data_IF_797180794185
#
_entry.id   IF_797180794185
#
_cell.length_a   1.000
_cell.length_b   1.000
_cell.length_c   1.000
_cell.angle_alpha   90.00
_cell.angle_beta   90.00
_cell.angle_gamma   90.00
#
_symmetry.space_group_name_H-M   'P 1'
#
loop_
_entity.id
_entity.type
_entity.pdbx_description
1 polymer ?
#
# COMPACT_ATOMS: atom_id res chain seq x y z
N UNK A 1 39.98 46.10 14.11
CA UNK A 1 38.88 45.38 13.32
C UNK A 1 39.25 44.04 13.85
N UNK A 2 37.94 43.59 15.13
CA UNK A 2 38.01 42.35 15.61
C UNK A 2 36.69 41.50 14.49
N UNK A 3 37.78 40.22 14.10
CA UNK A 3 36.79 39.38 13.51
C UNK A 3 35.96 38.60 13.92
N UNK A 4 34.29 38.88 13.81
CA UNK A 4 33.35 37.94 14.16
C UNK A 4 33.36 36.58 13.95
N UNK A 5 33.78 35.66 14.58
CA UNK A 5 33.25 34.43 14.71
C UNK A 5 32.37 33.88 14.06
N UNK A 6 31.62 33.39 13.01
CA UNK A 6 30.13 33.11 12.76
C UNK A 6 30.18 32.15 14.03
N UNK A 7 29.36 32.15 15.06
CA UNK A 7 28.49 31.02 15.85
C UNK A 7 28.36 29.74 15.10
N UNK A 8 29.21 29.04 15.17
CA UNK A 8 28.99 27.33 14.38
C UNK A 8 27.76 26.77 15.37
N UNK A 9 26.64 27.64 15.21
CA UNK A 9 25.43 26.38 15.40
C UNK A 9 25.94 25.11 14.94
N UNK A 10 25.94 23.85 15.82
CA UNK A 10 26.26 22.42 15.32
C UNK A 10 24.98 22.35 14.60
N UNK A 11 24.67 22.07 13.44
CA UNK A 11 23.55 21.50 12.83
C UNK A 11 23.53 20.23 13.29
N UNK A 12 22.46 20.67 14.11
CA UNK A 12 22.05 18.57 15.05
C UNK A 12 21.72 17.96 13.62
N UNK A 13 22.00 17.05 14.17
CA UNK A 13 22.19 15.74 12.61
C UNK A 13 20.74 15.41 12.46
N UNK A 14 20.07 15.50 11.52
CA UNK A 14 18.71 15.56 11.68
C UNK A 14 18.61 13.70 11.41
N UNK A 15 17.42 13.19 11.89
CA UNK A 15 17.26 11.54 11.78
C UNK A 15 16.86 11.11 10.02
N UNK A 16 16.89 9.87 10.64
CA UNK A 16 16.31 9.07 8.80
C UNK A 16 15.05 8.77 9.16
N UNK A 17 13.58 9.13 8.27
CA UNK A 17 12.29 8.62 7.98
C UNK A 17 12.60 7.16 6.77
N UNK A 18 12.60 5.75 7.65
CA UNK A 18 12.41 5.04 6.75
C UNK A 18 10.77 4.71 7.20
N UNK A 19 10.68 4.16 5.22
CA UNK A 19 9.13 3.64 5.07
C UNK A 19 8.83 2.53 4.85
N UNK A 20 8.57 1.13 5.91
CA UNK A 20 9.07 -0.25 6.09
C UNK A 20 7.71 -0.90 5.51
N UNK A 21 7.82 -1.71 4.55
CA UNK A 21 6.66 -2.45 3.96
C UNK A 21 6.99 -3.93 5.55
N UNK A 22 5.83 -4.29 5.42
CA UNK A 22 4.88 -4.95 6.27
C UNK A 22 4.48 -6.32 6.06
N UNK A 23 4.38 -7.31 6.12
CA UNK A 23 3.65 -8.49 6.07
C UNK A 23 1.84 -8.17 5.24
N UNK A 24 1.44 -8.24 4.39
CA UNK A 24 0.12 -8.58 3.55
C UNK A 24 -0.50 -9.86 4.51
N UNK A 25 0.20 -10.74 5.02
CA UNK A 25 -0.85 -11.92 5.71
C UNK A 25 0.06 -13.11 5.82
N UNK A 26 0.83 -13.18 5.84
CA UNK A 26 2.16 -13.99 6.06
C UNK A 26 3.29 -13.18 6.58
N UNK A 27 3.40 -13.50 8.02
CA UNK A 27 4.56 -12.86 8.97
C UNK A 27 6.00 -13.09 8.31
N UNK A 28 5.97 -14.65 7.69
CA UNK A 28 7.45 -14.99 7.23
C UNK A 28 7.73 -13.99 5.72
N UNK A 29 7.15 -13.32 4.96
CA UNK A 29 7.24 -12.40 4.22
C UNK A 29 7.89 -10.93 4.60
N UNK A 30 7.93 -10.84 5.53
CA UNK A 30 8.95 -10.12 6.46
C UNK A 30 10.36 -9.94 5.59
N UNK A 31 10.83 -9.05 5.37
CA UNK A 31 12.49 -8.98 4.84
C UNK A 31 13.42 -8.54 5.89
N UNK A 32 14.54 -9.40 5.75
CA UNK A 32 15.63 -9.39 7.10
C UNK A 32 15.69 -8.09 7.35
N UNK A 33 15.79 -7.31 6.20
CA UNK A 33 16.82 -5.12 6.22
C UNK A 33 15.14 -4.84 6.75
N UNK A 34 13.97 -5.20 6.84
CA UNK A 34 12.65 -4.79 7.68
C UNK A 34 13.13 -4.52 9.18
N UNK A 35 13.19 -6.17 8.75
CA UNK A 35 13.43 -6.59 10.91
C UNK A 35 14.37 -5.91 11.44
N UNK A 36 15.40 -5.92 10.75
CA UNK A 36 17.46 -4.92 11.03
C UNK A 36 16.81 -3.56 11.50
N UNK A 37 15.86 -2.61 10.28
CA UNK A 37 15.69 -1.29 10.36
C UNK A 37 14.64 -1.17 11.54
N UNK A 38 13.60 -1.97 11.94
CA UNK A 38 12.71 -1.87 12.96
C UNK A 38 13.24 -2.15 14.23
N UNK A 39 14.07 -2.74 14.59
CA UNK A 39 15.21 -3.15 15.62
C UNK A 39 16.45 -2.29 15.72
N UNK A 40 16.56 -1.09 14.78
CA UNK A 40 17.33 -0.32 14.66
C UNK A 40 17.07 1.65 15.05
N UNK A 41 15.83 1.74 14.34
CA UNK A 41 15.16 3.14 14.86
C UNK A 41 14.63 3.24 15.83
N UNK A 42 14.58 4.85 16.78
CA UNK A 42 14.07 5.33 18.02
C UNK A 42 13.01 4.99 18.35
N UNK A 43 11.85 5.06 17.18
CA UNK A 43 10.51 5.01 17.04
C UNK A 43 9.65 4.31 16.16
N UNK A 44 8.82 3.63 16.23
CA UNK A 44 7.88 3.29 14.72
C UNK A 44 6.29 4.09 14.66
N UNK A 45 6.41 4.81 13.83
CA UNK A 45 4.83 5.17 13.35
C UNK A 45 3.63 4.41 12.46
N UNK A 46 2.59 4.12 13.12
CA UNK A 46 1.70 2.97 12.38
C UNK A 46 0.39 3.58 13.19
N UNK A 47 -0.58 2.86 11.99
CA UNK A 47 -2.24 3.33 12.14
C UNK A 47 -2.85 2.91 13.47
N UNK A 48 -2.59 1.58 13.46
CA UNK A 48 -2.97 0.73 14.81
C UNK A 48 -1.65 0.21 15.33
N UNK A 49 -1.73 0.99 16.90
CA UNK A 49 -0.33 0.42 17.67
C UNK A 49 -1.03 -1.18 18.03
N UNK A 50 -2.23 -1.58 18.21
CA UNK A 50 -2.27 -2.82 18.65
C UNK A 50 -2.16 -3.89 17.86
N UNK A 51 -2.40 -3.88 16.73
CA UNK A 51 -1.99 -4.97 15.26
C UNK A 51 -0.45 -5.01 15.63
N UNK A 52 0.18 -3.59 15.18
CA UNK A 52 2.02 -4.01 15.36
C UNK A 52 2.98 -4.31 16.63
N UNK A 53 1.82 -4.37 17.67
CA UNK A 53 2.20 -5.25 19.08
C UNK A 53 2.92 -6.20 18.57
N UNK A 54 1.73 -7.21 17.79
CA UNK A 54 1.59 -8.46 17.89
C UNK A 54 2.46 -8.64 17.05
N UNK A 55 2.82 -7.89 15.89
CA UNK A 55 3.98 -8.13 14.51
C UNK A 55 5.40 -7.97 15.29
N UNK A 56 5.40 -6.73 16.14
CA UNK A 56 6.57 -6.65 16.93
C UNK A 56 6.85 -7.78 17.93
N UNK A 57 5.97 -8.35 18.46
CA UNK A 57 6.49 -9.13 19.61
C UNK A 57 6.54 -10.61 18.76
N UNK A 58 6.09 -11.04 17.67
CA UNK A 58 6.71 -12.16 17.15
C UNK A 58 8.19 -12.06 16.92
N UNK A 59 8.99 -11.13 16.66
CA UNK A 59 10.14 -11.04 16.29
C UNK A 59 10.67 -10.02 17.18
N UNK A 60 10.63 -10.19 18.60
CA UNK A 60 10.79 -9.85 19.75
C UNK A 60 11.56 -8.52 19.64
N UNK A 61 11.14 -7.41 18.80
CA UNK A 61 10.87 -5.93 18.82
C UNK A 61 10.20 -5.20 19.79
N UNK A 62 11.25 -4.48 20.71
CA UNK A 62 10.02 -3.82 21.88
C UNK A 62 10.65 -2.28 21.15
N UNK A 63 9.85 -1.39 20.78
CA UNK A 63 10.04 0.15 20.61
C UNK A 63 8.85 1.28 20.46
N UNK A 64 9.12 1.99 20.89
CA UNK A 64 7.80 3.14 21.34
C UNK A 64 7.36 3.41 19.82
N UNK A 65 5.30 3.29 20.44
CA UNK A 65 4.54 3.62 19.09
C UNK A 65 4.24 4.43 19.13
N UNK A 66 4.53 4.94 17.57
CA UNK A 66 3.88 6.67 17.79
C UNK A 66 2.52 5.80 16.46
N UNK A 67 0.89 6.63 17.18
CA UNK A 67 -0.07 6.51 16.08
C UNK A 67 -0.29 7.60 15.45
N UNK A 68 -0.94 7.04 14.23
CA UNK A 68 -0.56 7.85 12.91
C UNK A 68 -2.21 7.76 12.65
N UNK A 69 -2.89 9.02 13.19
CA UNK A 69 -4.39 9.20 13.41
C UNK A 69 -4.74 9.44 11.93
N UNK A 70 -5.67 8.03 11.16
CA UNK A 70 -6.50 8.69 9.75
C UNK A 70 -7.34 9.95 9.78
N UNK A 71 -7.56 10.64 10.59
CA UNK A 71 -8.18 11.16 10.88
C UNK A 71 -7.92 12.95 11.36
N UNK A 72 -6.38 12.55 11.23
CA UNK A 72 -5.52 13.60 11.85
C UNK A 72 -4.15 13.90 11.59
N UNK A 73 -4.37 13.05 10.13
CA UNK A 73 -3.03 12.57 9.83
C UNK A 73 -2.17 13.91 9.65
N UNK A 74 -2.24 15.11 8.95
CA UNK A 74 -1.52 15.88 9.15
C UNK A 74 -0.64 16.28 10.37
N UNK A 75 -1.26 16.77 11.20
CA UNK A 75 -0.54 16.75 12.79
C UNK A 75 0.20 15.83 13.55
N UNK A 76 -0.31 14.62 13.01
CA UNK A 76 0.52 13.05 13.11
C UNK A 76 1.76 13.49 12.81
N UNK A 77 1.93 13.61 11.57
CA UNK A 77 3.17 14.00 10.29
C UNK A 77 3.95 15.19 10.93
N UNK A 78 3.33 16.26 11.39
CA UNK A 78 4.16 17.40 11.94
C UNK A 78 4.87 16.99 13.44
N UNK A 79 4.34 15.87 14.12
CA UNK A 79 4.61 15.24 15.15
C UNK A 79 5.75 14.28 14.95
N UNK A 80 5.64 13.33 13.65
CA UNK A 80 7.54 12.20 13.72
C UNK A 80 8.15 13.46 12.89
N UNK A 81 7.81 14.33 12.22
CA UNK A 81 8.32 14.89 11.45
C UNK A 81 9.57 16.29 12.65
N UNK A 82 9.21 16.44 13.46
CA UNK A 82 9.76 17.54 14.52
C UNK A 82 10.67 16.32 15.39
N UNK A 83 10.68 15.00 15.34
CA UNK A 83 11.11 14.33 16.02
C UNK A 83 12.12 14.00 15.15
N UNK A 84 12.43 13.97 13.84
CA UNK A 84 13.18 13.65 12.91
C UNK A 84 14.56 14.53 12.55
N UNK A 85 13.88 15.74 12.90
CA UNK A 85 14.66 16.99 13.34
C UNK A 85 15.20 17.36 14.58
N UNK A 86 15.21 16.48 15.47
CA UNK A 86 15.74 15.99 16.87
C UNK A 86 16.83 15.31 16.56
N UNK A 87 16.59 14.53 15.05
CA UNK A 87 17.72 13.62 15.22
C UNK A 87 17.42 12.33 15.78
N UNK A 88 15.82 11.82 15.60
CA UNK A 88 15.47 10.65 16.17
C UNK A 88 15.44 9.83 14.84
N UNK A 89 15.59 8.80 14.31
CA UNK A 89 15.14 7.87 13.62
C UNK A 89 13.70 7.29 13.70
N UNK A 90 13.25 7.29 12.78
CA UNK A 90 11.59 7.00 13.05
C UNK A 90 11.06 5.57 11.61
N UNK A 91 11.17 4.87 11.99
CA UNK A 91 10.16 3.78 10.78
C UNK A 91 8.32 4.44 10.76
N UNK A 92 8.25 4.43 9.52
CA UNK A 92 6.89 4.75 9.61
C UNK A 92 6.66 3.00 8.48
N UNK A 93 4.85 2.42 9.51
CA UNK A 93 4.49 1.02 8.60
C UNK A 93 3.07 1.30 8.05
N UNK A 94 2.85 0.75 7.49
CA UNK A 94 0.94 0.33 6.92
C UNK A 94 0.56 -1.17 8.22
N UNK A 95 -0.50 -1.28 8.33
CA UNK A 95 -1.09 -2.46 8.86
C UNK A 95 -0.76 -3.55 7.52
N UNK A 96 -0.78 -3.42 6.54
CA UNK A 96 -0.35 -4.61 5.38
C UNK A 96 0.57 -4.01 4.25
N UNK A 97 1.46 -4.27 3.82
CA UNK A 97 2.30 -4.14 2.60
C UNK A 97 3.13 -2.95 2.88
N UNK A 98 3.01 -1.85 1.76
CA UNK A 98 4.07 -0.62 1.42
C UNK A 98 3.10 0.67 2.38
N UNK A 99 3.59 1.43 3.17
CA UNK A 99 3.22 2.72 3.44
C UNK A 99 3.00 3.52 2.77
N UNK A 100 1.51 4.32 2.34
CA UNK A 100 1.50 5.44 1.75
C UNK A 100 0.82 5.22 0.09
N UNK A 101 0.88 3.92 0.10
CA UNK A 101 0.02 2.75 -1.09
C UNK A 101 -1.65 2.50 -0.55
N UNK A 102 -2.13 3.50 -0.96
CA UNK A 102 -3.31 3.22 -0.52
C UNK A 102 -3.91 3.48 1.46
N UNK A 103 -2.52 3.41 1.92
CA UNK A 103 -3.16 3.23 3.44
C UNK A 103 -2.15 4.95 4.10
N UNK A 104 -2.32 5.63 5.19
CA UNK A 104 -1.93 6.71 6.01
C UNK A 104 -0.28 6.82 6.17
N UNK A 105 0.23 7.56 6.04
CA UNK A 105 1.97 8.04 5.82
C UNK A 105 2.01 8.90 5.17
N UNK A 106 1.39 8.92 3.63
CA UNK A 106 1.41 9.94 2.52
C UNK A 106 2.26 11.65 3.13
N UNK A 107 1.33 11.78 4.07
CA UNK A 107 2.13 13.58 4.44
C UNK A 107 2.90 13.04 5.72
N UNK A 108 3.98 11.82 6.01
CA UNK A 108 4.48 12.46 7.15
C UNK A 108 6.13 12.44 6.33
N UNK A 109 5.41 11.50 4.96
CA UNK A 109 6.68 11.22 3.49
C UNK A 109 6.97 12.78 3.09
N UNK A 110 5.60 13.22 2.34
CA UNK A 110 5.19 14.84 2.21
C UNK A 110 6.23 15.64 3.28
N UNK A 111 5.90 15.82 4.29
CA UNK A 111 6.40 16.87 5.24
C UNK A 111 7.81 16.82 5.45
N UNK A 112 8.36 15.39 5.75
CA UNK A 112 9.96 15.25 5.49
C UNK A 112 10.94 15.63 4.97
N UNK A 113 10.27 15.34 3.39
CA UNK A 113 10.83 15.82 2.19
C UNK A 113 10.98 17.03 2.35
N UNK A 114 9.73 17.81 2.53
CA UNK A 114 9.93 19.20 2.22
C UNK A 114 10.95 19.60 3.41
N UNK A 115 10.95 19.21 4.56
CA UNK A 115 11.98 19.53 5.33
C UNK A 115 13.53 19.36 5.13
N UNK A 116 13.72 18.64 4.15
CA UNK A 116 14.93 17.93 3.77
C UNK A 116 15.76 16.72 4.84
N UNK A 117 14.95 15.95 5.18
CA UNK A 117 14.82 14.57 6.46
C UNK A 117 15.45 13.47 5.46
N UNK A 118 16.53 12.86 5.47
CA UNK A 118 16.45 11.72 4.70
C UNK A 118 15.50 11.23 5.08
N UNK A 119 15.07 10.37 3.90
CA UNK A 119 14.13 8.97 3.86
C UNK A 119 14.72 8.20 2.41
N UNK A 120 14.55 6.65 3.39
CA UNK A 120 15.15 5.39 3.06
C UNK A 120 13.46 4.50 2.47
N UNK A 121 13.33 3.77 1.55
CA UNK A 121 12.58 3.06 1.42
C UNK A 121 12.76 1.71 1.44
N UNK A 122 12.28 0.39 2.09
CA UNK A 122 12.63 -0.32 2.84
C UNK A 122 11.85 -1.53 2.13
N UNK A 123 11.80 -2.23 1.03
CA UNK A 123 10.95 -2.91 0.04
C UNK A 123 10.68 -4.15 0.43
N UNK A 124 9.38 -4.53 0.65
CA UNK A 124 8.82 -6.02 0.79
C UNK A 124 7.54 -6.09 0.61
N UNK A 125 6.39 -7.06 1.10
CA UNK A 125 5.30 -7.53 0.89
C UNK A 125 4.65 -6.52 0.06
N UNK A 126 3.63 -6.85 -1.12
CA UNK A 126 2.74 -6.04 -1.36
C UNK A 126 1.97 -6.69 -2.58
N UNK A 127 0.64 -6.44 -2.14
CA UNK A 127 -0.78 -7.38 -2.68
C UNK A 127 -0.30 -6.86 -4.48
N UNK A 128 -0.44 -5.89 -4.65
CA UNK A 128 -0.30 -5.28 -6.39
C UNK A 128 1.16 -6.35 -6.64
N UNK A 129 2.55 -6.08 -6.43
CA UNK A 129 3.42 -7.03 -6.76
C UNK A 129 2.75 -8.49 -7.26
N UNK A 130 2.66 -9.25 -6.00
CA UNK A 130 2.06 -10.61 -5.99
C UNK A 130 1.00 -10.57 -6.75
N UNK A 131 0.00 -9.45 -7.61
CA UNK A 131 -1.25 -9.92 -8.12
C UNK A 131 -0.59 -9.82 -9.81
N UNK A 132 0.36 -8.60 -10.02
CA UNK A 132 1.26 -8.70 -10.99
C UNK A 132 2.03 -9.90 -11.77
N UNK A 133 2.61 -10.94 -10.00
CA UNK A 133 3.23 -11.78 -10.59
C UNK A 133 2.18 -13.10 -11.54
N UNK A 134 1.24 -13.37 -10.99
CA UNK A 134 0.04 -14.17 -11.01
C UNK A 134 -0.34 -13.64 -12.76
N UNK A 135 0.16 -12.97 -13.60
CA UNK A 135 -0.80 -12.35 -14.29
C UNK A 135 -0.26 -13.95 -16.10
N UNK A 136 0.93 -14.79 -15.25
CA UNK A 136 1.25 -15.27 -16.49
C UNK A 136 1.73 -14.48 -17.77
N UNK A 137 1.63 -13.15 -17.80
CA UNK A 137 2.67 -12.17 -18.80
C UNK A 137 2.96 -10.82 -18.34
N UNK A 138 3.92 -10.61 -18.68
CA UNK A 138 4.42 -8.88 -18.45
C UNK A 138 3.32 -7.78 -19.56
N UNK A 139 2.30 -7.40 -18.13
CA UNK A 139 1.97 -6.16 -18.70
C UNK A 139 2.49 -5.07 -18.99
N UNK A 140 1.87 -4.46 -20.52
CA UNK A 140 2.73 -3.31 -20.91
C UNK A 140 2.14 -2.31 -19.82
N UNK A 141 1.63 -1.87 -19.86
CA UNK A 141 1.06 -0.65 -19.28
C UNK A 141 -0.28 -1.01 -17.68
N UNK A 142 0.32 -1.03 -16.70
CA UNK A 142 -0.51 -1.07 -15.23
C UNK A 142 -0.88 0.53 -14.75
N UNK A 143 -2.28 0.32 -14.49
CA UNK A 143 -3.05 1.05 -13.74
C UNK A 143 -3.01 1.32 -12.60
N UNK A 144 -2.92 1.34 -11.29
CA UNK A 144 -3.29 1.16 -10.29
C UNK A 144 -4.26 2.32 -9.61
N UNK A 145 -5.08 1.74 -9.14
CA UNK A 145 -6.76 2.60 -8.80
C UNK A 145 -6.67 2.78 -7.37
N UNK A 146 -5.71 2.01 -6.50
CA UNK A 146 -5.92 1.21 -4.92
C UNK A 146 -7.68 0.93 -4.80
N UNK A 147 -8.03 1.52 -3.75
CA UNK A 147 -9.69 0.99 -3.50
C UNK A 147 -10.40 1.34 -4.31
N UNK A 148 -10.77 -0.08 -5.07
CA UNK A 148 -12.35 0.35 -5.30
C UNK A 148 -13.51 1.81 -4.65
N UNK A 149 -13.84 2.67 -5.86
CA UNK A 149 -14.75 3.53 -4.99
C UNK A 149 -15.80 2.66 -4.44
N UNK A 150 -16.96 3.20 -3.30
CA UNK A 150 -18.05 2.55 -3.15
C UNK A 150 -18.85 2.41 -3.56
N UNK A 151 -19.31 3.85 -4.66
CA UNK A 151 -20.86 3.90 -5.41
C UNK A 151 -20.69 3.70 -6.52
N UNK A 152 -21.34 2.61 -7.68
CA UNK A 152 -21.52 2.57 -9.09
C UNK A 152 -21.03 3.81 -9.74
N UNK A 153 -21.64 4.86 -9.78
CA UNK A 153 -21.36 6.26 -10.57
C UNK A 153 -19.22 6.63 -10.33
N UNK A 154 -18.71 5.74 -9.58
CA UNK A 154 -17.62 6.24 -9.54
C UNK A 154 -16.49 5.26 -9.95
N UNK A 155 -17.23 4.23 -9.37
CA UNK A 155 -16.69 2.75 -10.93
C UNK A 155 -17.02 3.23 -12.14
N UNK A 156 -18.12 3.33 -12.69
CA UNK A 156 -18.70 3.70 -13.90
C UNK A 156 -17.73 4.80 -14.54
N UNK A 157 -17.50 5.99 -13.96
CA UNK A 157 -16.18 6.95 -14.16
C UNK A 157 -15.04 6.32 -14.24
N UNK A 158 -14.14 5.51 -13.86
CA UNK A 158 -13.46 5.00 -13.65
C UNK A 158 -13.13 3.73 -15.10
N UNK A 159 -14.06 3.04 -15.41
CA UNK A 159 -14.05 2.59 -16.33
C UNK A 159 -14.50 3.34 -17.88
N UNK A 160 -15.12 4.27 -17.70
CA UNK A 160 -15.54 4.69 -19.37
C UNK A 160 -14.35 5.69 -19.71
N UNK A 161 -13.37 6.40 -18.33
CA UNK A 161 -12.45 7.04 -18.43
C UNK A 161 -10.66 5.94 -19.25
N UNK A 162 -10.58 4.76 -18.80
CA UNK A 162 -10.28 4.13 -19.24
C UNK A 162 -10.45 3.11 -20.62
N UNK A 163 -11.72 3.24 -21.19
CA UNK A 163 -12.53 2.36 -21.94
C UNK A 163 -11.86 2.17 -23.64
N UNK A 164 -10.63 3.31 -23.63
CA UNK A 164 -10.06 3.08 -25.18
C UNK A 164 -8.77 2.75 -25.10
N UNK A 165 -8.23 2.47 -23.33
CA UNK A 165 -6.96 1.91 -23.79
C UNK A 165 -6.94 0.73 -23.36
N UNK A 166 -6.00 0.47 -23.86
CA UNK A 166 -5.13 -1.31 -23.37
C UNK A 166 -4.14 -1.18 -22.64
N UNK A 167 -4.41 -1.80 -21.19
CA UNK A 167 -4.50 -1.72 -19.98
C UNK A 167 -4.75 -2.81 -19.41
N UNK A 168 -3.75 -3.23 -18.08
CA UNK A 168 -4.12 -3.98 -17.10
C UNK A 168 -4.64 -2.85 -15.80
N UNK A 169 -6.04 -2.92 -15.24
CA UNK A 169 -6.08 -2.36 -14.53
C UNK A 169 -6.47 -3.08 -12.86
N UNK A 170 -5.91 -2.64 -11.91
CA UNK A 170 -5.38 -3.50 -10.61
C UNK A 170 -5.80 -2.03 -9.64
N UNK A 171 -6.60 -3.08 -8.78
CA UNK A 171 -7.82 -2.35 -7.94
C UNK A 171 -8.13 -3.38 -6.42
N UNK A 172 -7.67 -2.29 -5.39
CA UNK A 172 -8.01 -3.42 -4.28
C UNK A 172 -9.35 -3.26 -3.99
N UNK A 173 -10.50 -4.42 -3.74
CA UNK A 173 -11.77 -4.52 -3.81
C UNK A 173 -12.12 -5.17 -2.45
N UNK A 174 -13.69 -4.71 -2.16
CA UNK A 174 -13.78 -5.49 -0.07
C UNK A 174 -14.96 -6.51 -0.86
N UNK A 175 -15.12 -7.30 -0.09
CA UNK A 175 -15.73 -8.63 -0.34
C UNK A 175 -17.21 -8.17 -0.34
N UNK A 176 -17.92 -7.29 0.00
CA UNK A 176 -18.78 -6.86 -0.02
C UNK A 176 -20.03 -6.39 -1.42
N UNK A 177 -18.51 -5.72 -2.23
CA UNK A 177 -18.24 -5.01 -3.78
C UNK A 177 -18.27 -5.70 -5.01
N UNK A 178 -17.19 -7.36 -4.50
CA UNK A 178 -16.90 -8.21 -5.58
C UNK A 178 -17.83 -8.31 -6.37
N UNK A 179 -19.02 -8.73 -6.38
CA UNK A 179 -19.82 -9.22 -7.17
C UNK A 179 -20.83 -8.22 -7.71
N UNK A 180 -21.04 -6.85 -7.33
CA UNK A 180 -21.27 -5.91 -7.87
C UNK A 180 -20.72 -5.18 -8.86
N UNK A 181 -18.98 -5.46 -8.70
CA UNK A 181 -17.77 -4.62 -9.29
C UNK A 181 -17.86 -5.87 -10.59
N UNK A 182 -18.05 -6.89 -11.03
CA UNK A 182 -18.23 -7.55 -11.36
C UNK A 182 -18.78 -7.13 -12.54
N UNK A 183 -20.50 -7.09 -12.45
CA UNK A 183 -21.52 -6.85 -13.40
C UNK A 183 -21.23 -5.66 -14.15
N UNK A 184 -20.67 -4.31 -13.26
CA UNK A 184 -20.96 -3.15 -13.80
C UNK A 184 -19.34 -3.38 -14.64
N UNK A 185 -18.32 -4.33 -14.32
CA UNK A 185 -17.30 -4.40 -15.07
C UNK A 185 -18.01 -4.84 -16.42
N UNK A 186 -18.59 -6.05 -16.72
CA UNK A 186 -19.48 -6.68 -17.95
C UNK A 186 -20.05 -5.63 -18.29
N UNK A 187 -20.79 -4.66 -17.77
CA UNK A 187 -21.86 -3.76 -18.52
C UNK A 187 -20.96 -2.71 -19.22
N UNK A 188 -19.92 -2.36 -18.96
CA UNK A 188 -18.62 -1.34 -19.38
C UNK A 188 -17.80 -1.81 -20.28
N UNK A 189 -17.15 -2.87 -19.71
CA UNK A 189 -15.97 -3.69 -20.49
C UNK A 189 -16.46 -4.74 -21.25
N UNK A 190 -17.57 -5.16 -20.87
CA UNK A 190 -18.05 -6.65 -21.78
C UNK A 190 -17.29 -7.95 -21.00
N UNK A 191 -17.23 -8.74 -21.29
CA UNK A 191 -16.62 -10.57 -21.09
C UNK A 191 -15.46 -10.30 -20.74
N UNK A 192 -14.67 -9.37 -20.62
CA UNK A 192 -12.69 -9.28 -20.45
C UNK A 192 -12.42 -10.40 -19.13
N UNK A 193 -11.14 -10.74 -19.66
CA UNK A 193 -10.29 -11.66 -18.83
C UNK A 193 -9.38 -10.62 -17.36
N UNK A 194 -9.84 -11.53 -16.28
CA UNK A 194 -10.01 -11.20 -14.88
C UNK A 194 -9.02 -11.84 -13.79
N UNK A 195 -7.73 -11.45 -13.22
CA UNK A 195 -7.62 -12.19 -12.19
C UNK A 195 -7.87 -12.20 -10.62
N UNK A 196 -8.41 -12.74 -10.04
CA UNK A 196 -8.71 -11.96 -8.61
C UNK A 196 -7.42 -13.23 -7.97
N UNK A 197 -6.83 -12.74 -6.73
CA UNK A 197 -6.64 -13.07 -5.76
C UNK A 197 -7.15 -12.34 -4.15
N UNK A 198 -7.74 -13.37 -3.75
CA UNK A 198 -8.20 -12.96 -2.44
C UNK A 198 -7.57 -13.41 -1.20
N UNK A 199 -7.30 -12.93 0.12
CA UNK A 199 -7.28 -13.34 1.21
C UNK A 199 -5.24 -13.79 0.83
N UNK A 200 -4.62 -12.78 -0.43
CA UNK A 200 -3.15 -13.16 -0.52
C UNK A 200 -2.10 -13.61 0.63
N UNK A 201 -1.00 -14.33 0.79
CA UNK A 201 -0.37 -15.06 1.82
C UNK A 201 -0.99 -15.37 3.12
N UNK A 202 -2.37 -15.65 2.77
CA UNK A 202 -3.12 -15.55 4.23
C UNK A 202 -3.93 -17.56 4.20
N UNK A 203 -3.76 -17.78 5.30
CA UNK A 203 -4.57 -19.40 5.49
C UNK A 203 -5.17 -19.72 4.21
N UNK A 204 -6.38 -19.21 4.09
CA UNK A 204 -7.32 -18.76 2.69
C UNK A 204 -7.58 -18.39 1.51
N UNK A 205 -6.11 -17.98 0.98
CA UNK A 205 -5.55 -18.20 -0.33
C UNK A 205 -6.20 -18.36 -1.18
N UNK A 206 -6.80 -17.32 -2.25
CA UNK A 206 -7.02 -18.24 -3.20
C UNK A 206 -7.29 -17.24 -4.28
N UNK A 207 -7.05 -17.98 -5.39
CA UNK A 207 -7.07 -17.53 -7.33
C UNK A 207 -7.40 -17.95 -7.87
N UNK A 208 -8.52 -16.70 -8.71
CA UNK A 208 -9.52 -17.38 -9.59
C UNK A 208 -9.28 -16.67 -10.83
N UNK A 209 -9.27 -17.12 -12.02
CA UNK A 209 -8.35 -16.48 -13.27
C UNK A 209 -9.97 -17.46 -14.43
N UNK A 210 -10.32 -16.19 -15.56
CA UNK A 210 -10.75 -16.62 -16.12
C UNK A 210 -11.98 -15.74 -17.03
N UNK A 211 -13.08 -15.51 -17.34
CA UNK A 211 -13.77 -13.88 -17.65
C UNK A 211 -14.40 -13.65 -16.93
N UNK A 212 -15.15 -12.75 -17.03
CA UNK A 212 -15.81 -11.99 -15.93
C UNK A 212 -17.34 -13.03 -15.60
N UNK A 213 -17.84 -13.39 -16.61
CA UNK A 213 -19.24 -13.99 -16.87
C UNK A 213 -19.12 -15.48 -16.01
N UNK A 214 -17.66 -16.04 -15.99
CA UNK A 214 -17.89 -17.35 -15.74
C UNK A 214 -17.14 -17.37 -14.45
N UNK A 215 -16.92 -16.21 -13.84
CA UNK A 215 -16.25 -15.58 -12.54
C UNK A 215 -17.65 -15.57 -11.57
N UNK A 216 -18.86 -15.12 -12.06
CA UNK A 216 -19.86 -14.53 -11.86
C UNK A 216 -20.99 -15.75 -11.48
N UNK A 217 -20.75 -16.91 -12.26
CA UNK A 217 -21.41 -17.87 -12.04
C UNK A 217 -20.78 -19.03 -10.92
N UNK A 218 -19.71 -18.23 -10.25
CA UNK A 218 -19.00 -19.22 -9.12
C UNK A 218 -19.77 -18.85 -7.89
N UNK A 219 -19.03 -19.15 -6.90
CA UNK A 219 -19.53 -18.69 -5.42
C UNK A 219 -18.22 -18.25 -4.82
N UNK A 220 -18.64 -16.60 -4.80
CA UNK A 220 -17.71 -16.20 -4.40
C UNK A 220 -18.00 -16.13 -3.06
N UNK A 221 -16.67 -15.62 -2.04
CA UNK A 221 -17.37 -16.06 -0.58
C UNK A 221 -17.12 -14.28 0.09
N UNK A 222 -18.39 -13.83 0.82
CA UNK A 222 -18.90 -13.18 1.03
C UNK A 222 -17.35 -12.27 2.09
N UNK A 223 -16.62 -12.81 2.48
CA UNK A 223 -15.41 -12.08 3.49
C UNK A 223 -13.56 -12.29 3.10
N UNK A 224 -13.17 -11.62 2.93
CA UNK A 224 -11.68 -11.14 2.79
C UNK A 224 -11.25 -10.27 2.13
N UNK A 225 -9.88 -9.79 1.60
CA UNK A 225 -9.35 -8.64 0.86
C UNK A 225 -9.59 -9.41 -0.49
N UNK A 226 -9.44 -8.58 -1.31
CA UNK A 226 -9.64 -9.22 -2.54
C UNK A 226 -8.61 -8.13 -3.75
N UNK A 227 -7.75 -8.26 -4.14
CA UNK A 227 -6.89 -7.87 -5.27
C UNK A 227 -7.24 -8.24 -6.73
N UNK A 228 -8.22 -7.43 -7.76
CA UNK A 228 -8.66 -7.91 -9.08
C UNK A 228 -7.45 -7.06 -9.88
N UNK A 229 -6.98 -7.74 -11.00
CA UNK A 229 -6.36 -7.31 -11.99
C UNK A 229 -7.68 -7.96 -13.46
N UNK A 230 -7.91 -6.78 -13.97
CA UNK A 230 -8.70 -6.37 -15.04
C UNK A 230 -7.49 -6.15 -16.87
N UNK A 231 -7.35 -7.42 -17.24
CA UNK A 231 -7.02 -7.63 -18.83
C UNK A 231 -7.53 -6.62 -19.61
N UNK A 232 -7.48 -5.20 -19.83
CA UNK A 232 -8.50 -4.66 -21.24
C UNK A 232 -7.27 -5.31 -22.40
N UNK A 233 -8.09 -5.97 -23.50
CA UNK A 233 -7.04 -5.66 -24.66
C UNK A 233 -8.24 -5.33 -25.42
N UNK A 234 -7.92 -4.22 -26.50
CA UNK A 234 -9.03 -4.11 -27.62
C UNK A 234 -8.53 -5.39 -28.60
N UNK A 235 -9.74 -5.53 -29.23
CA UNK A 235 -9.98 -6.93 -29.48
C UNK A 235 -8.98 -5.95 -31.57
N UNK A 236 -7.88 -6.39 -31.47
CA UNK A 236 -7.08 -6.35 -32.92
C UNK A 236 -8.13 -7.49 -33.84
N UNK A 237 -9.22 -6.99 -34.47
CA UNK A 237 -9.24 -7.45 -35.87
C UNK A 237 -8.53 -8.01 -36.12
N UNK A 238 -8.46 -8.81 -36.74
CA UNK A 238 -7.31 -9.40 -38.01
C UNK A 238 -7.66 -8.64 -39.27
#
# INVERSE_FOLDING_TARGET
LEYLHPCSGSLMKKGTLYVVATPIGNLDDISVRALETLKSVDRIACEHPERHRKLLSHFDIHKPLLQISAANEVNSAKGIVSLLLKGENIAVVSDAGVPGVSDPGKYVVELARREGVPIVPIPGPSALTAMLSMLGESPKDVLFVGFLPKTTGKIARILRQYEEMELTLVMFVSSFQIKNFLKILNEYWGNVEIIIGREITKVHETWLAGKVLEILEQELPEAGEWTVAVKKWLDKKP
#
